data_IF_267437940624
#
_entry.id   IF_267437940624
#
_cell.length_a   1.000
_cell.length_b   1.000
_cell.length_c   1.000
_cell.angle_alpha   90.00
_cell.angle_beta   90.00
_cell.angle_gamma   90.00
#
_symmetry.space_group_name_H-M   'P 1'
#
loop_
_entity.id
_entity.type
_entity.pdbx_description
1 polymer ?
#
# COMPACT_ATOMS: atom_id res chain seq x y z
N UNK A 1 -13.01 -3.70 21.39
CA UNK A 1 -13.41 -3.46 20.03
C UNK A 1 -14.00 -4.61 20.32
N UNK A 2 -14.96 -4.84 18.82
CA UNK A 2 -14.80 -6.59 18.22
C UNK A 2 -14.34 -6.10 16.62
N UNK A 3 -13.57 -7.32 16.85
CA UNK A 3 -13.09 -6.91 15.35
C UNK A 3 -13.64 -7.89 14.02
N UNK A 4 -14.02 -7.57 12.64
CA UNK A 4 -14.09 -8.62 12.32
C UNK A 4 -12.77 -9.03 10.82
N UNK A 5 -12.73 -9.93 10.26
CA UNK A 5 -12.08 -10.59 9.50
C UNK A 5 -12.89 -10.91 8.03
N UNK A 6 -12.30 -10.14 7.37
CA UNK A 6 -13.05 -10.14 6.07
C UNK A 6 -12.43 -11.52 5.13
N UNK A 7 -13.40 -11.81 4.59
CA UNK A 7 -13.13 -13.06 3.77
C UNK A 7 -14.13 -13.36 2.54
N UNK A 8 -13.66 -14.42 1.84
CA UNK A 8 -14.58 -14.63 0.47
C UNK A 8 -16.28 -14.61 1.10
N UNK A 9 -16.46 -14.86 1.85
CA UNK A 9 -18.49 -15.25 2.09
C UNK A 9 -18.99 -13.92 2.86
N UNK A 10 -17.76 -13.07 3.47
CA UNK A 10 -18.69 -11.73 3.92
C UNK A 10 -18.22 -10.37 3.58
N UNK A 11 -17.00 -10.41 2.33
CA UNK A 11 -16.56 -9.39 1.90
C UNK A 11 -17.90 -8.49 0.76
N UNK A 12 -18.60 -8.90 0.10
CA UNK A 12 -19.38 -8.69 -0.16
C UNK A 12 -20.66 -7.46 0.99
N UNK A 13 -21.05 -8.25 1.66
CA UNK A 13 -21.60 -7.32 2.75
C UNK A 13 -21.21 -6.43 3.73
N UNK A 14 -19.61 -6.60 3.55
CA UNK A 14 -18.88 -5.60 4.31
C UNK A 14 -18.27 -4.48 3.79
N UNK A 15 -18.39 -3.57 5.01
CA UNK A 15 -17.67 -1.99 4.72
C UNK A 15 -16.24 -2.08 4.20
N UNK A 16 -15.66 -1.99 3.46
CA UNK A 16 -14.21 -1.78 3.65
C UNK A 16 -13.57 -0.41 3.69
N UNK A 17 -12.81 -0.73 5.20
CA UNK A 17 -12.44 0.80 5.97
C UNK A 17 -11.85 2.05 5.46
N UNK A 18 -11.06 1.47 3.96
CA UNK A 18 -10.45 2.66 3.60
C UNK A 18 -10.74 3.28 2.56
N UNK A 19 -12.30 3.12 2.09
CA UNK A 19 -13.33 3.74 1.05
C UNK A 19 -14.44 3.21 2.06
N UNK A 20 -15.14 4.27 2.58
CA UNK A 20 -16.51 4.62 3.42
C UNK A 20 -18.00 4.71 2.63
N UNK A 21 -17.77 4.31 1.13
CA UNK A 21 -18.64 4.51 0.56
C UNK A 21 -19.87 3.49 0.21
N UNK A 22 -20.99 3.50 -0.54
CA UNK A 22 -21.59 2.66 -0.38
C UNK A 22 -20.42 1.03 -0.86
N UNK A 23 -21.54 -0.26 -1.13
CA UNK A 23 -20.86 -0.77 -1.74
C UNK A 23 -20.81 -1.27 -3.37
N UNK A 24 -21.73 -0.18 -4.09
CA UNK A 24 -22.18 -0.22 -5.33
C UNK A 24 -20.71 0.69 -5.76
N UNK A 25 -19.83 1.96 -5.24
CA UNK A 25 -18.87 2.99 -5.13
C UNK A 25 -18.15 1.69 -5.97
N UNK A 26 -17.38 2.83 -7.23
CA UNK A 26 -16.40 1.71 -8.34
C UNK A 26 -14.74 1.75 -7.16
N UNK A 27 -15.13 2.79 -6.51
CA UNK A 27 -13.84 2.38 -5.65
C UNK A 27 -13.72 1.39 -4.74
N UNK A 28 -14.85 0.83 -3.99
CA UNK A 28 -15.45 -0.04 -3.56
C UNK A 28 -15.38 -1.55 -3.54
N UNK A 29 -16.04 -1.72 -5.32
CA UNK A 29 -15.76 -2.79 -6.17
C UNK A 29 -14.64 -3.28 -6.42
N UNK A 30 -13.29 -2.16 -7.22
CA UNK A 30 -11.86 -2.26 -7.26
C UNK A 30 -11.50 -2.71 -6.29
N UNK A 31 -11.53 -2.34 -5.21
CA UNK A 31 -10.40 -2.86 -4.19
C UNK A 31 -11.00 -4.10 -3.27
N UNK A 32 -12.57 -4.75 -3.87
CA UNK A 32 -12.98 -5.52 -2.94
C UNK A 32 -12.97 -6.84 -3.98
N UNK A 33 -12.93 -6.31 -5.38
CA UNK A 33 -12.43 -7.10 -6.37
C UNK A 33 -10.66 -7.69 -6.63
N UNK A 34 -9.81 -6.90 -6.29
CA UNK A 34 -8.98 -7.15 -5.88
C UNK A 34 -8.27 -7.69 -4.40
N UNK A 35 -8.86 -7.13 -3.68
CA UNK A 35 -8.77 -8.80 -2.35
C UNK A 35 -9.59 -9.83 -2.64
N UNK A 36 -10.67 -10.32 -3.32
CA UNK A 36 -10.77 -11.56 -3.56
C UNK A 36 -9.73 -12.22 -4.45
N UNK A 37 -8.93 -11.86 -5.19
CA UNK A 37 -8.07 -12.05 -5.95
C UNK A 37 -6.79 -12.51 -5.39
N UNK A 38 -6.58 -11.86 -4.05
CA UNK A 38 -5.46 -11.91 -3.05
C UNK A 38 -5.94 -13.24 -1.67
N UNK A 39 -7.16 -13.51 -1.38
CA UNK A 39 -7.15 -14.16 -0.15
C UNK A 39 -6.60 -15.48 -0.73
N UNK A 40 -6.84 -16.49 -1.54
CA UNK A 40 -5.86 -17.49 -1.78
C UNK A 40 -4.63 -17.72 -2.19
N UNK A 41 -3.70 -16.68 -1.94
CA UNK A 41 -2.49 -16.06 -1.64
C UNK A 41 -2.14 -15.59 -0.24
N UNK A 42 -3.11 -15.55 0.57
CA UNK A 42 -3.12 -15.78 2.25
C UNK A 42 -3.56 -13.86 2.67
N UNK A 43 -3.99 -13.31 1.86
CA UNK A 43 -4.60 -11.55 2.28
C UNK A 43 -5.62 -12.12 3.51
N UNK A 44 -4.89 -11.04 4.37
CA UNK A 44 -6.13 -10.89 5.66
C UNK A 44 -6.15 -9.65 5.54
N UNK A 45 -7.53 -9.22 6.27
CA UNK A 45 -8.16 -7.90 6.13
C UNK A 45 -8.86 -8.12 7.46
N UNK A 46 -8.62 -7.15 8.71
CA UNK A 46 -9.09 -7.11 9.89
C UNK A 46 -9.83 -5.90 10.40
N UNK A 47 -10.64 -5.92 10.16
CA UNK A 47 -11.51 -4.15 10.39
C UNK A 47 -11.91 -4.26 11.95
N UNK A 48 -12.42 -2.89 12.32
CA UNK A 48 -13.14 -2.97 13.44
C UNK A 48 -15.23 -3.00 12.85
N UNK A 49 -15.74 -3.49 13.27
CA UNK A 49 -17.13 -3.63 13.56
C UNK A 49 -18.00 -2.60 12.90
N UNK A 50 -17.25 -1.71 14.16
CA UNK A 50 -18.10 -0.16 14.01
C UNK A 50 -17.81 0.44 12.53
N UNK A 51 -18.59 1.25 11.99
CA UNK A 51 -18.46 1.55 10.55
C UNK A 51 -16.83 2.83 10.74
N UNK A 52 -15.89 2.82 10.51
CA UNK A 52 -14.85 3.97 10.31
C UNK A 52 -13.61 3.63 10.39
N UNK A 53 -12.78 4.11 9.72
CA UNK A 53 -11.44 3.86 9.60
C UNK A 53 -10.44 3.45 10.79
N UNK A 54 -10.36 1.87 10.74
CA UNK A 54 -9.89 1.32 11.79
C UNK A 54 -9.56 -0.22 11.25
N UNK A 55 -8.61 -0.95 10.69
CA UNK A 55 -8.41 -1.95 10.42
C UNK A 55 -6.70 -2.11 10.16
N UNK A 56 -6.43 -3.39 9.67
CA UNK A 56 -5.03 -3.94 8.96
C UNK A 56 -5.20 -5.00 7.71
N UNK A 57 -4.52 -4.67 6.91
CA UNK A 57 -4.40 -5.56 5.82
C UNK A 57 -2.51 -5.65 5.85
N UNK A 58 -2.96 -7.10 5.46
CA UNK A 58 -1.71 -8.18 5.56
C UNK A 58 -1.44 -9.54 4.68
N UNK A 59 -0.48 -9.42 4.25
CA UNK A 59 -0.55 -11.20 3.12
C UNK A 59 1.10 -11.41 3.67
N UNK A 60 1.20 -13.04 3.39
CA UNK A 60 2.76 -13.63 3.55
C UNK A 60 3.47 -12.67 2.16
N UNK A 61 4.34 -12.21 3.13
CA UNK A 61 5.59 -11.41 2.00
C UNK A 61 5.83 -11.98 0.58
N UNK A 62 6.35 -12.72 0.54
CA UNK A 62 6.27 -14.06 -0.93
C UNK A 62 5.11 -13.72 -1.83
N UNK A 63 3.93 -13.04 -1.16
CA UNK A 63 2.66 -13.04 -2.15
C UNK A 63 1.91 -11.76 -2.38
N UNK A 64 2.85 -10.84 -1.60
CA UNK A 64 3.10 -9.34 -1.33
C UNK A 64 3.08 -8.41 -3.16
N UNK A 65 2.19 -7.45 -3.26
CA UNK A 65 2.30 -7.13 -4.29
C UNK A 65 3.11 -5.72 -4.43
N UNK A 66 4.45 -5.70 -4.43
CA UNK A 66 5.70 -5.07 -3.77
C UNK A 66 7.00 -5.77 -3.98
N UNK A 67 7.73 -5.26 -4.60
CA UNK A 67 9.24 -5.97 -5.05
C UNK A 67 10.24 -5.32 -3.90
N UNK A 68 9.66 -6.56 -2.81
CA UNK A 68 10.23 -6.88 -1.63
C UNK A 68 11.46 -8.40 -1.87
N UNK A 69 12.18 -8.63 -0.84
CA UNK A 69 12.75 -10.17 -0.67
C UNK A 69 12.80 -10.21 0.51
N UNK A 70 11.76 -10.63 1.07
CA UNK A 70 11.57 -10.71 2.86
C UNK A 70 10.82 -12.29 2.76
N UNK A 71 11.84 -13.11 2.61
CA UNK A 71 10.98 -14.33 3.16
C UNK A 71 10.78 -14.73 4.37
N UNK A 72 9.54 -15.61 4.12
CA UNK A 72 9.02 -15.95 5.21
C UNK A 72 8.55 -14.72 6.66
N UNK A 73 8.87 -13.66 5.76
CA UNK A 73 7.96 -12.32 6.79
C UNK A 73 6.44 -12.56 5.92
N UNK A 74 5.53 -11.88 7.39
CA UNK A 74 4.56 -11.08 6.74
C UNK A 74 4.79 -10.02 6.62
N UNK A 75 3.89 -9.62 5.26
CA UNK A 75 4.09 -8.15 5.00
C UNK A 75 2.85 -7.40 4.79
N UNK A 76 2.84 -6.09 5.74
CA UNK A 76 1.29 -5.06 6.17
C UNK A 76 1.78 -4.21 4.87
N UNK A 77 0.08 -4.44 4.03
CA UNK A 77 0.00 -3.53 3.17
C UNK A 77 -0.83 -2.80 3.39
N UNK A 78 -1.42 -2.45 4.02
CA UNK A 78 -2.71 -1.02 5.04
C UNK A 78 -2.33 -1.16 6.14
N UNK A 79 -2.81 -0.31 6.69
CA UNK A 79 -2.64 -0.16 8.44
C UNK A 79 -3.15 1.45 9.15
N UNK A 80 -4.39 1.43 9.18
CA UNK A 80 -5.29 2.70 9.38
C UNK A 80 -6.09 2.77 10.16
N UNK A 81 -5.47 3.84 11.64
CA UNK A 81 -6.63 4.11 12.99
C UNK A 81 -6.78 5.84 12.54
N UNK A 82 -8.38 5.74 12.16
CA UNK A 82 -8.40 7.67 12.41
C UNK A 82 -9.78 7.61 12.69
N UNK A 83 -9.86 9.24 12.52
CA UNK A 83 -10.81 10.21 13.07
C UNK A 83 -11.13 9.87 14.62
N UNK A 84 -12.55 9.48 15.28
CA UNK A 84 -12.56 9.40 16.46
C UNK A 84 -12.59 7.99 17.36
N UNK A 85 -11.81 7.10 16.20
CA UNK A 85 -11.25 6.13 16.81
C UNK A 85 -9.87 5.79 17.14
N UNK A 86 -9.22 7.12 16.94
CA UNK A 86 -7.46 7.32 17.42
C UNK A 86 -7.33 7.63 18.69
N UNK A 87 -6.39 6.87 19.03
CA UNK A 87 -5.58 7.77 20.44
C UNK A 87 -7.13 6.36 21.62
N UNK A 88 -6.93 5.22 21.22
CA UNK A 88 -7.96 4.42 21.98
C UNK A 88 -6.99 2.83 22.18
N UNK A 89 -5.75 2.78 21.36
CA UNK A 89 -5.46 1.38 21.84
C UNK A 89 -5.38 0.53 20.50
N UNK A 90 -6.21 0.90 19.75
CA UNK A 90 -6.85 -0.18 18.65
C UNK A 90 -5.77 -0.63 17.77
N UNK A 91 -5.08 0.27 17.58
CA UNK A 91 -3.97 0.53 16.23
C UNK A 91 -2.84 -0.60 16.94
N UNK A 92 -3.03 -1.36 18.42
CA UNK A 92 -1.71 -1.67 19.29
C UNK A 92 -2.87 -3.40 18.95
N UNK A 93 -4.11 -3.17 19.43
CA UNK A 93 -4.83 -4.83 19.62
C UNK A 93 -4.51 -5.17 17.66
N UNK A 94 -4.83 -3.97 16.67
CA UNK A 94 -4.85 -4.84 15.41
C UNK A 94 -3.15 -5.28 15.05
N UNK A 95 -2.56 -4.63 15.58
CA UNK A 95 -1.25 -4.91 14.83
C UNK A 95 -0.60 -6.57 15.83
N UNK A 96 -0.94 -6.37 17.19
CA UNK A 96 -0.95 -7.79 17.69
C UNK A 96 -1.84 -8.83 17.42
N UNK A 97 -2.89 -8.36 16.70
CA UNK A 97 -3.54 -9.60 16.01
C UNK A 97 -2.69 -10.08 15.16
N UNK A 98 -2.46 -8.99 14.21
CA UNK A 98 -1.04 -9.45 13.09
C UNK A 98 0.15 -10.31 13.62
N UNK A 99 0.92 -9.70 14.42
CA UNK A 99 1.58 -10.83 14.72
C UNK A 99 1.94 -11.98 15.19
N UNK A 100 0.18 -12.16 15.76
CA UNK A 100 0.51 -13.33 16.73
C UNK A 100 -0.50 -14.05 15.21
N UNK A 101 -0.99 -13.90 14.24
CA UNK A 101 -0.87 -14.52 13.27
C UNK A 101 -0.14 -15.02 12.39
N UNK A 102 0.87 -14.22 12.12
CA UNK A 102 2.02 -14.34 11.51
C UNK A 102 3.17 -15.15 12.45
N UNK A 103 2.91 -15.14 13.60
CA UNK A 103 3.59 -16.40 14.26
C UNK A 103 2.78 -17.77 14.48
N UNK A 104 1.98 -17.86 14.13
CA UNK A 104 0.79 -18.71 14.01
C UNK A 104 0.82 -19.69 12.33
N UNK A 105 1.52 -18.77 11.90
CA UNK A 105 1.69 -19.06 10.33
C UNK A 105 3.54 -19.40 10.35
N UNK A 106 4.06 -19.40 11.31
CA UNK A 106 5.70 -20.04 10.75
C UNK A 106 6.45 -18.62 10.62
N UNK A 107 5.80 -17.38 10.85
CA UNK A 107 6.20 -16.33 9.81
C UNK A 107 7.52 -15.87 10.65
N UNK A 108 9.13 -15.26 10.78
CA UNK A 108 9.63 -14.96 11.34
C UNK A 108 9.50 -13.39 11.69
N UNK A 109 8.88 -12.73 11.23
CA UNK A 109 8.55 -11.45 11.55
C UNK A 109 7.81 -10.32 11.04
N UNK A 110 7.59 -9.23 10.91
CA UNK A 110 6.42 -8.15 9.88
C UNK A 110 7.60 -7.48 9.52
N UNK A 111 7.05 -6.66 7.83
CA UNK A 111 7.85 -5.64 7.39
C UNK A 111 7.15 -5.05 6.43
N UNK A 112 6.75 -3.75 6.32
CA UNK A 112 6.22 -2.68 6.07
C UNK A 112 6.72 -1.85 5.35
N UNK A 113 6.26 -1.16 4.09
CA UNK A 113 6.88 -0.01 3.63
C UNK A 113 6.12 1.29 4.26
N UNK A 114 7.68 1.89 4.79
CA UNK A 114 7.63 3.74 5.01
C UNK A 114 8.42 4.38 4.37
N UNK A 115 8.85 5.53 5.80
CA UNK A 115 9.77 6.33 4.81
C UNK A 115 10.67 7.45 6.00
N UNK A 116 11.43 7.67 5.73
CA UNK A 116 12.68 8.85 7.04
C UNK A 116 11.68 9.80 7.77
N UNK A 117 10.75 10.53 6.33
CA UNK A 117 9.65 11.53 7.04
C UNK A 117 8.92 11.11 7.01
N UNK A 118 7.39 10.91 7.84
CA UNK A 118 6.00 10.87 7.49
C UNK A 118 5.73 11.14 5.60
N UNK A 119 5.18 10.23 5.58
CA UNK A 119 4.09 10.81 3.89
C UNK A 119 3.29 10.45 4.40
N UNK A 120 2.11 10.77 2.84
CA UNK A 120 1.00 10.22 2.57
C UNK A 120 0.84 9.32 1.86
N UNK A 121 0.14 8.21 2.43
CA UNK A 121 0.05 6.87 2.29
C UNK A 121 0.78 6.12 2.25
N UNK A 122 1.75 6.01 3.48
CA UNK A 122 2.48 5.36 3.90
C UNK A 122 2.44 5.48 5.65
N UNK A 123 2.74 4.18 6.12
CA UNK A 123 2.85 4.33 7.56
C UNK A 123 3.66 5.00 8.02
N UNK A 124 3.33 5.72 9.65
CA UNK A 124 4.11 6.76 10.14
C UNK A 124 5.35 6.25 10.91
N UNK A 125 6.59 6.46 10.27
CA UNK A 125 7.84 6.05 10.90
C UNK A 125 7.89 5.87 12.37
N UNK A 126 7.93 6.88 12.96
CA UNK A 126 7.78 7.08 14.78
C UNK A 126 6.60 6.63 15.15
N UNK A 127 5.34 6.10 14.85
CA UNK A 127 4.40 5.01 15.43
C UNK A 127 5.47 3.76 14.68
N UNK A 128 5.92 2.99 13.82
CA UNK A 128 6.34 1.92 13.55
C UNK A 128 8.20 1.59 14.69
N UNK A 129 8.66 2.78 14.60
CA UNK A 129 9.87 2.53 15.45
C UNK A 129 9.55 2.58 17.11
N UNK A 130 8.63 2.80 17.49
CA UNK A 130 7.74 2.67 19.19
C UNK A 130 7.22 2.00 19.14
N UNK A 131 6.91 0.88 18.15
CA UNK A 131 6.85 -0.84 18.05
C UNK A 131 7.81 -2.04 18.17
N UNK A 132 8.88 -1.02 18.18
CA UNK A 132 10.14 -2.39 18.07
C UNK A 132 10.57 -1.76 16.19
N UNK A 133 9.88 -1.73 15.38
CA UNK A 133 10.22 -1.90 13.77
C UNK A 133 11.91 -0.83 13.71
N UNK A 134 12.61 -1.86 12.59
CA UNK A 134 13.46 -0.83 12.48
C UNK A 134 13.61 -0.85 11.05
N UNK A 135 14.50 0.05 11.01
CA UNK A 135 14.71 0.08 9.07
C UNK A 135 15.70 -1.35 8.71
N UNK A 136 15.01 -1.77 7.50
CA UNK A 136 15.82 -2.70 6.97
C UNK A 136 16.61 -2.43 5.93
N UNK A 137 15.71 -1.66 4.67
CA UNK A 137 16.40 -1.45 3.67
C UNK A 137 15.75 0.05 3.14
N UNK A 138 16.47 0.79 2.10
CA UNK A 138 16.25 2.33 1.90
C UNK A 138 16.18 2.69 0.67
N UNK A 139 14.75 2.62 -0.17
CA UNK A 139 15.01 2.98 -1.48
C UNK A 139 15.61 4.50 -2.14
N UNK A 140 16.28 4.86 -3.07
CA UNK A 140 17.02 5.67 -3.71
C UNK A 140 15.59 7.50 -3.71
N UNK A 141 14.01 7.11 -3.86
CA UNK A 141 13.54 8.26 -3.13
C UNK A 141 12.59 8.19 -2.10
N UNK A 142 13.73 7.79 -1.46
CA UNK A 142 12.93 7.95 0.11
C UNK A 142 12.29 7.36 0.79
N UNK A 143 11.89 5.62 0.24
CA UNK A 143 10.97 4.67 1.17
C UNK A 143 11.32 3.67 1.56
N UNK A 144 11.66 3.41 2.52
CA UNK A 144 12.06 2.33 3.48
C UNK A 144 11.20 1.19 3.96
N UNK A 145 12.04 -0.27 3.73
CA UNK A 145 11.39 -0.91 4.13
C UNK A 145 11.38 -0.83 5.87
N UNK A 146 10.64 -1.02 7.02
CA UNK A 146 10.50 -1.35 8.22
C UNK A 146 10.31 -2.62 8.56
N UNK A 147 11.05 -3.55 9.50
CA UNK A 147 10.82 -4.76 9.78
C UNK A 147 10.77 -4.88 11.18
N UNK A 148 9.73 -5.67 12.11
CA UNK A 148 10.05 -6.07 13.30
C UNK A 148 10.04 -7.75 13.05
N UNK A 149 11.69 -8.01 12.91
CA UNK A 149 11.92 -9.54 13.65
C UNK A 149 11.36 -10.25 14.82
N UNK A 150 11.04 -11.61 14.84
CA UNK A 150 10.76 -12.27 16.06
C UNK A 150 11.88 -12.86 16.27
N UNK A 151 12.93 -13.08 15.67
CA UNK A 151 14.11 -13.10 16.67
C UNK A 151 15.24 -12.11 15.38
N UNK A 152 16.42 -12.38 16.39
CA UNK A 152 17.39 -11.17 15.87
C UNK A 152 18.38 -11.72 15.00
N UNK A 153 18.16 -12.92 15.01
CA UNK A 153 19.18 -13.58 13.63
C UNK A 153 18.72 -13.77 12.45
N UNK A 154 16.98 -13.39 12.45
CA UNK A 154 16.20 -13.38 11.06
C UNK A 154 16.89 -12.49 9.81
N UNK A 155 16.97 -13.06 8.79
CA UNK A 155 17.30 -12.39 7.74
C UNK A 155 16.78 -10.85 7.61
N UNK A 156 17.34 -10.19 7.15
CA UNK A 156 16.83 -8.63 6.95
C UNK A 156 16.26 -8.08 5.37
N UNK A 157 15.09 -8.21 5.29
CA UNK A 157 14.26 -7.79 4.23
C UNK A 157 14.39 -6.57 3.81
N UNK A 158 14.81 -6.94 2.01
CA UNK A 158 15.22 -5.78 1.16
C UNK A 158 14.43 -5.34 -0.32
N UNK A 159 14.77 -4.03 -0.68
CA UNK A 159 14.28 -3.95 -2.17
C UNK A 159 14.79 -5.07 -2.94
N UNK A 160 13.96 -5.55 -4.11
CA UNK A 160 14.98 -5.99 -5.20
C UNK A 160 15.56 -4.81 -6.38
N UNK A 161 17.01 -5.29 -6.84
CA UNK A 161 17.06 -4.09 -7.62
C UNK A 161 16.67 -2.67 -8.48
N UNK A 162 15.38 -3.05 -8.97
CA UNK A 162 14.68 -2.39 -9.64
C UNK A 162 13.90 -1.37 -8.83
N UNK A 163 13.29 -1.77 -7.69
CA UNK A 163 12.92 -0.55 -7.02
C UNK A 163 13.44 0.26 -5.95
N UNK A 164 14.95 -0.32 -5.80
CA UNK A 164 15.88 0.93 -4.84
C UNK A 164 16.19 1.94 -5.71
N UNK A 165 16.75 1.71 -7.07
CA UNK A 165 16.93 3.40 -7.93
C UNK A 165 15.52 3.30 -8.97
N UNK A 166 14.21 3.73 -8.63
CA UNK A 166 13.00 4.06 -8.91
C UNK A 166 13.15 5.01 -10.31
N UNK A 167 13.67 3.75 -11.32
CA UNK A 167 13.81 4.98 -12.74
C UNK A 167 13.01 3.90 -13.97
N UNK A 168 12.44 4.67 -15.26
CA UNK A 168 12.13 4.21 -16.26
C UNK A 168 12.43 5.04 -17.39
N UNK A 169 12.19 4.34 -18.85
CA UNK A 169 12.91 4.98 -19.91
C UNK A 169 11.64 6.09 -20.42
N UNK A 170 10.26 5.97 -20.21
CA UNK A 170 9.53 6.51 -21.03
C UNK A 170 9.65 8.02 -20.44
N UNK A 171 9.15 8.81 -21.42
CA UNK A 171 8.99 10.25 -21.65
C UNK A 171 7.54 10.65 -20.88
N UNK A 172 7.58 12.34 -20.81
CA UNK A 172 6.09 12.92 -20.00
C UNK A 172 5.48 11.68 -18.28
N UNK A 173 4.76 11.92 -18.43
CA UNK A 173 4.41 11.39 -16.91
C UNK A 173 3.75 9.79 -17.19
N UNK A 174 4.01 8.75 -16.20
CA UNK A 174 3.86 7.57 -16.08
C UNK A 174 3.76 7.05 -14.83
N UNK A 175 2.03 6.93 -15.01
CA UNK A 175 1.67 6.15 -13.32
C UNK A 175 1.23 4.58 -13.46
N UNK A 176 2.14 4.03 -12.18
CA UNK A 176 2.07 2.86 -11.92
C UNK A 176 1.12 2.88 -10.64
N UNK A 177 -0.08 1.83 -10.86
CA UNK A 177 -1.00 1.55 -9.32
C UNK A 177 -1.25 0.41 -9.67
N UNK A 178 -2.41 0.05 -9.15
CA UNK A 178 -2.89 -1.49 -8.32
C UNK A 178 -4.53 -0.85 -7.94
N UNK A 179 -5.60 -1.85 -7.60
CA UNK A 179 -6.51 -1.49 -7.08
C UNK A 179 -6.91 -1.83 -5.83
N UNK A 180 -5.31 -2.01 -4.87
CA UNK A 180 -5.16 -2.16 -3.85
C UNK A 180 -5.16 -0.95 -3.01
N UNK A 181 -5.42 0.41 -3.24
CA UNK A 181 -6.10 1.40 -3.14
C UNK A 181 -7.18 2.05 -3.54
N UNK A 182 -8.50 1.72 -3.16
CA UNK A 182 -9.73 1.71 -3.60
C UNK A 182 -9.56 3.61 -4.10
N UNK A 183 -8.52 4.54 -3.53
CA UNK A 183 -8.69 6.07 -4.25
C UNK A 183 -8.19 5.98 -5.99
N UNK A 184 -7.28 4.56 -6.58
CA UNK A 184 -7.01 4.68 -7.88
C UNK A 184 -8.27 4.74 -8.84
N UNK A 185 -9.30 3.68 -8.65
CA UNK A 185 -10.33 3.39 -9.64
C UNK A 185 -11.40 4.85 -9.79
N UNK A 186 -11.27 6.15 -8.60
CA UNK A 186 -11.99 7.11 -8.52
C UNK A 186 -10.85 8.33 -9.42
N UNK A 187 -9.47 8.34 -9.02
CA UNK A 187 -8.29 9.43 -9.79
C UNK A 187 -7.72 9.08 -10.71
N UNK A 188 -7.87 8.09 -10.97
CA UNK A 188 -6.91 8.02 -12.37
C UNK A 188 -7.40 7.97 -13.50
N UNK A 189 -8.73 7.72 -14.03
CA UNK A 189 -9.38 8.37 -15.06
C UNK A 189 -9.43 10.05 -14.97
N UNK A 190 -9.70 10.42 -14.12
CA UNK A 190 -9.65 12.04 -13.64
C UNK A 190 -8.30 12.72 -14.08
N UNK A 191 -7.07 12.05 -14.17
CA UNK A 191 -5.91 12.90 -14.33
C UNK A 191 -5.34 12.47 -15.39
N UNK A 192 -6.11 11.51 -16.27
CA UNK A 192 -5.68 10.99 -17.83
C UNK A 192 -6.66 12.01 -18.47
N UNK A 193 -7.81 12.36 -17.57
CA UNK A 193 -9.02 13.57 -18.76
C UNK A 193 -7.92 14.79 -18.99
N UNK A 194 -7.77 15.38 -17.57
CA UNK A 194 -7.22 16.03 -17.21
C UNK A 194 -5.63 16.41 -18.38
N UNK A 195 -4.82 15.27 -18.62
CA UNK A 195 -3.63 15.44 -19.24
C UNK A 195 -4.17 15.30 -20.88
N UNK A 196 -5.56 14.58 -20.81
CA UNK A 196 -5.67 14.90 -22.69
C UNK A 196 -6.36 16.47 -23.08
N UNK A 197 -7.31 16.71 -21.80
CA UNK A 197 -7.02 18.64 -22.09
C UNK A 197 -6.61 19.07 -22.14
N UNK A 198 -4.85 19.22 -21.56
CA UNK A 198 -4.12 20.02 -21.56
C UNK A 198 -3.36 19.43 -22.40
N UNK A 199 -3.33 18.56 -23.09
CA UNK A 199 -2.01 17.86 -24.40
C UNK A 199 -0.76 17.09 -23.78
N UNK A 200 -0.89 16.71 -22.62
CA UNK A 200 0.13 16.75 -21.64
C UNK A 200 0.19 14.53 -21.88
N UNK A 201 1.76 14.77 -22.19
CA UNK A 201 1.82 12.65 -22.42
C UNK A 201 1.47 11.99 -20.76
N UNK A 202 0.86 11.13 -21.04
CA UNK A 202 0.45 10.57 -19.37
C UNK A 202 -0.14 9.06 -20.30
N UNK A 203 0.60 8.07 -19.33
CA UNK A 203 0.37 7.38 -19.56
C UNK A 203 0.11 6.30 -18.22
N UNK A 204 -0.63 4.98 -18.38
CA UNK A 204 -0.88 4.58 -17.28
C UNK A 204 -0.45 2.80 -17.19
N UNK A 205 -0.01 2.51 -16.30
CA UNK A 205 0.51 1.40 -16.16
C UNK A 205 -0.54 0.40 -14.76
N UNK A 206 -1.74 -0.52 -14.79
CA UNK A 206 -2.39 -0.87 -14.45
C UNK A 206 -1.95 -2.13 -13.89
N UNK A 207 -1.33 -2.50 -12.38
CA UNK A 207 -0.83 -3.99 -12.13
C UNK A 207 -2.19 -4.44 -11.78
N UNK A 208 -1.90 -5.65 -12.65
CA UNK A 208 -3.19 -6.58 -12.61
C UNK A 208 -2.49 -7.77 -11.95
N UNK A 209 -1.35 -8.57 -11.54
CA UNK A 209 -1.38 -9.20 -10.49
C UNK A 209 0.27 -9.46 -9.61
N UNK A 210 0.64 -10.45 -9.10
CA UNK A 210 1.84 -9.87 -8.11
C UNK A 210 3.09 -10.34 -8.69
N UNK A 211 3.22 -10.76 -9.49
CA UNK A 211 4.51 -10.77 -10.69
C UNK A 211 4.66 -9.62 -10.98
N UNK A 212 3.47 -8.82 -11.43
CA UNK A 212 3.97 -7.58 -12.32
C UNK A 212 4.58 -6.59 -10.83
N UNK A 213 3.87 -6.73 -9.89
CA UNK A 213 3.85 -5.74 -8.75
C UNK A 213 5.38 -5.94 -8.14
N UNK A 214 5.83 -7.60 -8.18
CA UNK A 214 7.11 -7.53 -7.77
C UNK A 214 8.38 -7.46 -8.92
N UNK A 215 7.80 -7.24 -10.51
CA UNK A 215 8.56 -6.80 -11.32
C UNK A 215 8.87 -5.27 -11.44
N UNK A 216 7.90 -4.61 -10.54
CA UNK A 216 7.66 -2.95 -10.98
C UNK A 216 8.81 -2.03 -11.10
N UNK A 217 9.17 -1.24 -11.35
CA UNK A 217 10.54 -0.50 -11.21
C UNK A 217 9.88 0.14 -9.94
N UNK A 218 9.27 0.61 -8.95
CA UNK A 218 9.16 1.58 -7.74
C UNK A 218 8.64 0.39 -6.64
N UNK A 219 9.24 1.13 -5.44
CA UNK A 219 8.81 0.16 -4.24
C UNK A 219 7.14 0.56 -3.74
N UNK A 220 6.58 1.76 -4.46
CA UNK A 220 5.24 1.99 -4.19
C UNK A 220 4.32 1.69 -5.22
N UNK A 221 4.11 0.27 -5.63
CA UNK A 221 2.89 -0.51 -6.08
C UNK A 221 1.46 -0.03 -6.70
N UNK A 222 1.14 0.31 -5.23
CA UNK A 222 -0.30 1.25 -5.29
C UNK A 222 -0.01 2.43 -6.08
N UNK A 223 0.74 3.23 -5.59
CA UNK A 223 0.82 4.58 -6.66
C UNK A 223 2.13 4.91 -6.94
N UNK A 224 2.60 5.18 -8.01
CA UNK A 224 3.29 5.82 -8.28
C UNK A 224 3.93 6.10 -9.50
N UNK A 225 4.14 7.77 -9.45
CA UNK A 225 4.55 8.55 -10.60
C UNK A 225 5.13 9.00 -11.02
N UNK A 226 5.90 8.89 -12.40
CA UNK A 226 6.88 9.34 -13.13
C UNK A 226 6.76 10.44 -13.93
N UNK A 227 7.28 11.43 -13.90
CA UNK A 227 7.92 12.46 -15.24
C UNK A 227 9.58 12.22 -15.91
N UNK A 228 9.34 11.78 -17.16
CA UNK A 228 10.87 11.91 -18.08
C UNK A 228 12.07 10.79 -16.92
N UNK A 229 10.85 9.85 -16.55
CA UNK A 229 11.91 8.59 -16.28
C UNK A 229 12.23 8.50 -15.31
N UNK A 230 12.05 9.83 -14.28
CA UNK A 230 12.29 9.99 -12.70
C UNK A 230 10.91 9.97 -11.79
N UNK A 231 11.35 9.21 -10.84
CA UNK A 231 10.34 8.98 -9.76
C UNK A 231 9.74 10.28 -9.44
N UNK A 232 8.61 10.66 -9.02
CA UNK A 232 8.44 11.73 -8.67
C UNK A 232 7.45 12.34 -7.66
N UNK A 233 6.38 11.00 -7.09
CA UNK A 233 5.81 10.54 -5.78
C UNK A 233 4.98 9.65 -5.64
N UNK A 234 4.79 8.97 -4.45
CA UNK A 234 3.73 8.11 -4.00
C UNK A 234 2.15 9.00 -3.72
N UNK A 235 2.52 9.96 -3.62
CA UNK A 235 1.54 10.68 -2.82
C UNK A 235 0.22 10.61 -4.05
N UNK A 236 -0.97 9.92 -3.58
CA UNK A 236 -2.15 10.00 -4.74
C UNK A 236 -2.49 11.20 -5.07
N UNK A 237 -2.69 12.09 -6.61
CA UNK A 237 -3.15 12.65 -6.90
C UNK A 237 -4.26 13.47 -7.24
N UNK A 238 -4.99 14.54 -6.87
CA UNK A 238 -6.47 14.62 -7.51
C UNK A 238 -6.01 15.50 -8.00
N UNK A 239 -7.12 15.93 -8.79
CA UNK A 239 -7.58 17.09 -10.02
C UNK A 239 -6.18 18.43 -9.61
N UNK A 240 -6.50 19.21 -7.91
CA UNK A 240 -5.93 20.44 -7.91
C UNK A 240 -4.47 19.91 -7.68
N UNK A 241 -4.27 18.88 -7.12
CA UNK A 241 -2.41 19.11 -7.00
C UNK A 241 -1.74 18.30 -8.20
N UNK A 242 -2.66 17.68 -9.44
CA UNK A 242 -1.80 17.10 -10.48
C UNK A 242 -1.78 18.64 -11.61
N UNK A 243 -2.34 19.51 -11.63
CA UNK A 243 -2.73 20.97 -11.89
C UNK A 243 -1.40 21.33 -11.69
N UNK A 244 -1.24 21.31 -10.46
CA UNK A 244 -0.08 21.84 -9.95
C UNK A 244 1.19 21.30 -10.17
N UNK A 245 1.09 20.03 -9.96
CA UNK A 245 2.11 19.28 -10.57
C UNK A 245 2.84 19.42 -12.25
N UNK A 246 1.94 19.50 -12.86
CA UNK A 246 2.52 20.17 -14.73
C UNK A 246 3.28 21.31 -14.52
N UNK A 247 2.46 22.55 -13.90
CA UNK A 247 2.96 23.53 -13.61
C UNK A 247 4.47 23.71 -13.35
N UNK A 248 4.57 22.88 -12.49
CA UNK A 248 6.38 22.53 -11.89
C UNK A 248 7.15 22.14 -13.10
N UNK A 249 6.34 21.00 -13.35
CA UNK A 249 7.66 20.03 -14.26
C UNK A 249 7.52 20.41 -15.58
N UNK A 250 6.42 21.20 -16.71
CA UNK A 250 6.38 21.42 -17.61
C UNK A 250 6.36 23.05 -18.02
#
# INVERSE_FOLDING_TARGET
MEYIRVTKDNIDTEHICCALSNNKDIQVCSKKEWMKSCFDDGLVFVKSKQRGKCFIEYIPAENAWVPIVADDYMYIDCFWVSGALKGRGYSNDLLNQCIQDAKSQGKIGLCILSSKKKKPFLSDPKYLSKKGFRVADESDCGINIMYLPFDENNPIPKFKTQAKNPHIEEKGFVLYYTNQCPFNAKYVPILEKIAQENNISFKTIHIHSKQQAQLAPTPCTTYSLFYDGKWITNDQQNEKKFLKLIEKVC
#
